data_IF_250364435747
#
_entry.id   IF_250364435747
#
_cell.length_a   1.000
_cell.length_b   1.000
_cell.length_c   1.000
_cell.angle_alpha   90.00
_cell.angle_beta   90.00
_cell.angle_gamma   90.00
#
_symmetry.space_group_name_H-M   'P 1'
#
loop_
_entity.id
_entity.type
_entity.pdbx_description
1 polymer ?
#
# COMPACT_ATOMS: atom_id res chain seq x y z
N UNK A 1 8.38 10.92 -9.50
CA UNK A 1 8.62 11.17 -7.76
C UNK A 1 7.66 12.44 -7.29
N UNK A 2 6.58 12.83 -7.37
CA UNK A 2 6.15 14.10 -7.48
C UNK A 2 5.12 14.21 -5.73
N UNK A 3 5.50 13.16 -4.73
CA UNK A 3 4.60 13.03 -3.71
C UNK A 3 5.22 13.43 -2.68
N UNK A 4 6.80 13.35 -2.12
CA UNK A 4 7.02 13.11 -0.93
C UNK A 4 7.05 14.49 -0.21
N UNK A 5 7.16 15.46 -0.66
CA UNK A 5 6.83 17.17 0.38
C UNK A 5 5.74 17.46 0.37
N UNK A 6 4.37 17.29 -0.28
CA UNK A 6 3.11 18.02 -0.10
C UNK A 6 2.69 18.45 1.49
N UNK A 7 3.52 18.40 2.31
CA UNK A 7 3.40 18.54 3.97
C UNK A 7 4.10 19.76 4.44
N UNK A 8 5.17 20.04 3.16
CA UNK A 8 6.11 21.48 3.43
C UNK A 8 5.60 22.34 3.44
N UNK A 9 5.66 23.11 4.57
CA UNK A 9 5.27 24.79 4.18
C UNK A 9 6.91 25.78 4.10
N UNK A 10 5.92 26.75 2.72
CA UNK A 10 7.14 27.56 2.66
C UNK A 10 7.44 29.03 3.98
N UNK A 11 8.68 29.63 4.43
CA UNK A 11 8.34 30.02 5.33
C UNK A 11 8.45 31.22 4.56
N UNK A 12 8.49 31.76 3.75
CA UNK A 12 8.38 32.95 2.85
C UNK A 12 6.87 33.19 2.60
N UNK A 13 6.44 32.25 2.18
CA UNK A 13 4.82 32.70 1.33
C UNK A 13 3.95 32.11 2.36
N UNK A 14 4.09 31.15 3.18
CA UNK A 14 3.22 30.43 3.55
C UNK A 14 1.91 29.02 3.30
N UNK A 15 2.63 29.26 1.89
CA UNK A 15 2.42 28.00 1.05
C UNK A 15 2.54 26.57 1.45
N UNK A 16 1.26 25.80 1.80
CA UNK A 16 1.62 24.51 2.08
C UNK A 16 1.31 23.60 0.69
N UNK A 17 2.88 22.41 0.38
CA UNK A 17 2.24 21.23 -0.48
C UNK A 17 2.86 22.02 -1.99
N UNK A 18 4.22 23.16 -1.98
CA UNK A 18 4.08 23.26 -3.25
C UNK A 18 6.05 23.61 -2.84
N UNK A 19 6.56 22.65 -3.15
CA UNK A 19 7.83 22.25 -2.73
C UNK A 19 8.49 21.57 -3.81
N UNK A 20 9.34 22.03 -4.58
CA UNK A 20 10.43 21.39 -5.56
C UNK A 20 11.61 21.04 -4.89
N UNK A 21 12.07 19.81 -5.25
CA UNK A 21 13.65 19.41 -5.07
C UNK A 21 14.37 19.94 -6.04
N UNK A 22 15.27 20.97 -5.34
CA UNK A 22 16.40 21.42 -6.28
C UNK A 22 18.04 20.54 -6.46
N UNK A 23 18.13 20.20 -5.73
CA UNK A 23 19.36 18.89 -5.85
C UNK A 23 18.92 18.40 -3.98
N UNK A 24 19.68 17.10 -4.08
CA UNK A 24 19.84 16.54 -3.35
C UNK A 24 21.25 16.25 -2.74
N UNK A 25 22.23 16.07 -1.75
CA UNK A 25 23.20 15.53 -0.97
C UNK A 25 23.23 14.24 0.21
N UNK A 26 23.88 13.59 -0.85
CA UNK A 26 24.01 12.35 0.05
C UNK A 26 24.97 12.70 1.02
N UNK A 27 24.64 12.52 2.55
CA UNK A 27 25.03 13.03 3.99
C UNK A 27 25.85 11.93 4.24
N UNK A 28 25.61 10.57 4.23
CA UNK A 28 26.26 9.50 4.45
C UNK A 28 25.29 8.14 3.86
N UNK A 29 25.94 7.13 3.33
CA UNK A 29 25.14 5.97 3.15
C UNK A 29 23.52 5.60 3.55
N UNK A 30 22.95 6.25 4.27
CA UNK A 30 21.85 6.48 4.81
C UNK A 30 20.85 7.80 4.91
N UNK A 31 21.93 8.58 4.54
CA UNK A 31 21.28 10.33 4.98
C UNK A 31 21.61 11.11 3.27
N UNK A 32 20.04 11.29 2.83
CA UNK A 32 20.40 12.21 1.55
C UNK A 32 19.82 13.75 2.16
N UNK A 33 20.14 14.71 2.24
CA UNK A 33 19.69 15.93 2.62
C UNK A 33 19.07 16.47 1.09
N UNK A 34 18.00 16.99 1.04
CA UNK A 34 17.43 17.52 -0.02
C UNK A 34 17.07 19.06 0.50
N UNK A 35 17.67 19.57 -0.35
CA UNK A 35 17.47 21.10 -0.99
C UNK A 35 16.34 21.34 -1.48
N UNK A 36 15.19 22.22 -1.11
CA UNK A 36 13.70 22.61 -1.39
C UNK A 36 13.81 23.85 -1.64
N UNK A 37 13.00 23.66 -2.75
CA UNK A 37 12.55 25.28 -3.53
C UNK A 37 10.81 25.30 -3.22
N UNK A 38 10.10 26.74 -2.79
CA UNK A 38 9.08 26.59 -3.05
C UNK A 38 8.64 26.95 -4.32
N UNK A 39 7.33 26.10 -5.20
CA UNK A 39 7.38 26.60 -6.06
C UNK A 39 6.51 27.26 -6.88
N UNK A 40 5.82 28.49 -5.84
CA UNK A 40 5.19 29.78 -5.53
C UNK A 40 6.08 31.07 -5.68
N UNK A 41 7.08 31.27 -5.19
CA UNK A 41 7.86 32.07 -4.39
C UNK A 41 9.67 31.83 -4.98
N UNK A 42 10.31 30.78 -5.45
CA UNK A 42 11.09 30.54 -5.18
C UNK A 42 11.71 30.33 -4.02
N UNK A 43 11.51 30.53 -2.96
CA UNK A 43 12.06 30.51 -1.13
C UNK A 43 12.57 29.57 -0.78
N UNK A 44 14.00 29.27 -0.65
CA UNK A 44 15.09 28.17 0.17
C UNK A 44 14.02 27.74 1.18
N UNK A 45 14.10 26.67 1.29
CA UNK A 45 13.57 25.77 2.49
C UNK A 45 14.67 24.62 2.96
N UNK A 46 14.66 25.32 4.19
CA UNK A 46 16.32 24.55 4.48
C UNK A 46 15.83 22.99 4.91
N UNK A 47 16.32 21.92 4.39
CA UNK A 47 17.03 20.71 4.33
C UNK A 47 15.22 19.62 4.97
N UNK A 48 15.19 18.96 4.10
CA UNK A 48 14.19 17.78 4.58
C UNK A 48 14.81 16.61 4.93
N UNK A 49 14.94 16.06 5.99
CA UNK A 49 15.73 15.02 6.34
C UNK A 49 14.72 13.43 5.83
N UNK A 50 15.21 12.99 4.71
CA UNK A 50 14.46 11.56 4.89
C UNK A 50 15.47 10.18 4.72
N UNK A 51 15.34 9.29 6.03
CA UNK A 51 16.08 8.02 5.93
C UNK A 51 15.49 7.30 5.15
N UNK A 52 16.75 7.35 3.97
CA UNK A 52 16.11 6.58 2.86
C UNK A 52 16.80 4.81 2.81
N UNK A 53 17.42 4.57 4.06
CA UNK A 53 17.70 3.13 4.03
C UNK A 53 15.75 2.09 4.28
N UNK A 54 15.93 1.74 3.36
CA UNK A 54 14.54 0.56 3.78
C UNK A 54 14.80 0.05 4.91
N UNK A 55 14.12 0.26 5.85
CA UNK A 55 13.60 -0.31 7.08
C UNK A 55 12.86 -1.77 7.16
N UNK A 56 12.35 -2.25 5.94
CA UNK A 56 11.62 -3.14 5.80
C UNK A 56 11.91 -3.89 4.86
N UNK A 57 11.87 -5.35 4.42
CA UNK A 57 12.53 -6.02 3.21
C UNK A 57 11.21 -6.32 2.80
N UNK A 58 11.42 -6.14 0.65
CA UNK A 58 10.49 -6.30 0.40
C UNK A 58 9.76 -7.70 0.46
N UNK A 59 8.64 -7.59 -0.14
CA UNK A 59 7.92 -9.26 -0.24
C UNK A 59 8.36 -10.20 -0.84
N UNK A 60 9.52 -9.64 -2.40
CA UNK A 60 10.00 -10.51 -3.15
C UNK A 60 11.60 -11.12 -2.62
N UNK A 61 11.32 -10.96 -1.57
CA UNK A 61 13.47 -11.21 -0.71
C UNK A 61 13.17 -12.10 0.32
N UNK A 62 14.43 -13.42 -0.29
CA UNK A 62 14.33 -14.69 0.76
C UNK A 62 15.32 -14.08 1.50
N UNK A 63 15.18 -15.55 2.85
CA UNK A 63 16.06 -15.07 3.98
C UNK A 63 17.70 -14.51 3.58
N UNK A 64 18.16 -14.95 2.92
CA UNK A 64 19.69 -14.55 2.94
C UNK A 64 20.03 -13.36 2.29
N UNK A 65 18.54 -12.53 0.86
CA UNK A 65 18.97 -11.37 0.77
C UNK A 65 18.40 -10.78 2.09
N UNK A 66 17.40 -10.97 2.77
CA UNK A 66 17.19 -10.22 4.21
C UNK A 66 18.65 -10.20 4.93
N UNK A 67 19.28 -11.17 4.97
CA UNK A 67 20.38 -11.39 5.83
C UNK A 67 21.77 -10.12 5.43
N UNK A 68 21.83 -10.06 4.15
CA UNK A 68 22.87 -9.58 3.09
C UNK A 68 22.83 -7.95 3.48
N UNK A 69 21.17 -7.95 3.50
CA UNK A 69 21.19 -5.94 3.04
C UNK A 69 21.13 -5.43 4.53
N UNK A 70 19.94 -6.81 5.48
CA UNK A 70 20.23 -5.62 6.70
C UNK A 70 21.05 -6.09 8.00
N UNK A 71 22.52 -5.26 8.82
CA UNK A 71 23.18 -5.49 9.16
C UNK A 71 22.54 -5.18 10.82
N UNK A 72 23.25 -6.58 11.49
CA UNK A 72 22.23 -6.10 12.58
C UNK A 72 22.53 -4.84 13.76
N UNK A 73 23.24 -4.43 13.32
CA UNK A 73 23.97 -2.84 14.17
C UNK A 73 22.28 -2.17 13.28
N UNK A 74 21.90 -1.71 12.44
CA UNK A 74 21.03 -1.10 11.45
C UNK A 74 19.80 -1.69 12.28
N UNK A 75 19.64 -2.91 12.44
CA UNK A 75 18.11 -3.69 13.03
C UNK A 75 18.15 -3.19 14.23
N UNK A 76 19.28 -3.11 15.38
CA UNK A 76 19.17 -2.38 16.32
C UNK A 76 18.44 -0.65 16.59
N UNK A 77 19.66 -0.13 15.46
CA UNK A 77 19.56 1.29 15.77
C UNK A 77 17.64 1.56 15.10
N UNK A 78 17.15 0.83 14.26
CA UNK A 78 15.77 0.82 13.25
C UNK A 78 14.52 0.40 14.36
N UNK A 79 14.91 -0.36 15.59
CA UNK A 79 14.34 -1.62 16.31
C UNK A 79 12.81 -0.68 16.41
N UNK A 80 12.65 0.53 16.27
CA UNK A 80 11.00 0.78 17.13
C UNK A 80 10.04 1.37 15.72
N UNK A 81 11.05 2.11 14.74
CA UNK A 81 10.32 2.30 12.93
C UNK A 81 10.26 0.68 12.68
N UNK A 82 11.21 -0.40 12.66
CA UNK A 82 10.77 -2.10 12.54
C UNK A 82 9.32 -2.25 13.09
N UNK A 83 9.04 -1.85 14.32
CA UNK A 83 8.04 -2.65 15.23
C UNK A 83 6.91 -1.91 14.68
N UNK A 84 6.67 -0.93 14.43
CA UNK A 84 5.77 0.20 14.03
C UNK A 84 5.36 0.09 12.11
N UNK A 85 6.20 -0.89 11.30
CA UNK A 85 6.15 -1.13 10.32
C UNK A 85 5.29 -2.20 10.05
N UNK A 86 5.63 -3.75 11.13
CA UNK A 86 5.38 -4.37 11.81
C UNK A 86 3.98 -4.52 11.71
N UNK A 87 3.41 -3.60 12.78
CA UNK A 87 2.32 -3.37 12.77
C UNK A 87 1.16 -2.90 12.07
N UNK A 88 1.66 -2.47 11.12
CA UNK A 88 0.87 -1.41 10.32
C UNK A 88 0.66 -2.44 9.31
N UNK A 89 1.48 -3.21 8.75
CA UNK A 89 1.69 -4.26 7.63
C UNK A 89 0.71 -5.37 8.11
N UNK A 90 0.82 -5.51 9.90
CA UNK A 90 0.02 -6.90 9.64
C UNK A 90 -1.48 -6.49 9.75
N UNK A 91 -1.91 -4.83 10.16
CA UNK A 91 -3.34 -4.44 10.50
C UNK A 91 -3.74 -4.73 9.53
N UNK A 92 -3.34 -3.80 8.12
CA UNK A 92 -3.64 -3.91 6.66
C UNK A 92 -3.65 -5.64 5.75
N UNK A 93 -2.85 -6.19 6.06
CA UNK A 93 -3.03 -7.46 5.65
C UNK A 93 -3.84 -8.69 6.23
N UNK A 94 -4.66 -8.25 7.79
CA UNK A 94 -5.70 -8.65 8.29
C UNK A 94 -7.10 -8.16 7.87
N UNK A 95 -6.91 -6.98 7.31
CA UNK A 95 -7.88 -6.21 6.78
C UNK A 95 -8.55 -7.04 5.73
N UNK A 96 -7.47 -6.85 4.78
CA UNK A 96 -7.59 -7.76 3.02
C UNK A 96 -7.91 -9.00 3.61
N UNK A 97 -7.42 -9.47 4.21
CA UNK A 97 -8.01 -11.09 4.72
C UNK A 97 -9.16 -10.94 5.14
N UNK A 98 -9.55 -10.31 6.07
CA UNK A 98 -11.10 -10.15 6.55
C UNK A 98 -12.52 -9.54 5.32
N UNK A 99 -11.42 -8.40 4.14
CA UNK A 99 -12.43 -8.30 2.89
C UNK A 99 -12.33 -9.78 2.10
N UNK A 100 -11.60 -10.56 1.40
CA UNK A 100 -11.15 -11.69 0.83
C UNK A 100 -12.44 -12.59 1.15
N UNK A 101 -12.30 -12.71 2.42
CA UNK A 101 -13.41 -13.86 3.09
C UNK A 101 -14.82 -13.54 2.91
N UNK A 102 -15.00 -12.31 3.08
CA UNK A 102 -16.16 -11.73 2.69
C UNK A 102 -16.70 -11.65 1.35
N UNK A 103 -15.60 -11.34 0.07
CA UNK A 103 -15.56 -11.30 -1.46
C UNK A 103 -16.01 -12.82 -1.55
N UNK A 104 -15.43 -14.12 -0.77
CA UNK A 104 -15.39 -15.58 -1.03
C UNK A 104 -16.36 -15.92 -0.69
N UNK A 105 -17.26 -15.47 0.36
CA UNK A 105 -18.69 -15.73 0.94
C UNK A 105 -19.61 -15.39 -0.23
N UNK A 106 -19.65 -14.26 -0.63
CA UNK A 106 -20.96 -13.42 -1.72
C UNK A 106 -20.48 -14.20 -2.78
N UNK A 107 -19.46 -14.19 -3.36
CA UNK A 107 -19.05 -15.22 -4.71
C UNK A 107 -20.01 -16.79 -4.38
N UNK A 108 -19.43 -17.40 -3.39
CA UNK A 108 -20.33 -18.86 -3.29
C UNK A 108 -21.69 -18.71 -3.09
N UNK A 109 -22.21 -17.79 -2.31
CA UNK A 109 -23.80 -17.66 -2.34
C UNK A 109 -24.13 -17.12 -3.61
N UNK A 110 -23.40 -16.53 -4.63
CA UNK A 110 -24.13 -16.32 -6.00
C UNK A 110 -23.97 -17.68 -6.99
N UNK A 111 -23.08 -18.12 -6.52
CA UNK A 111 -23.59 -19.70 -7.36
C UNK A 111 -24.22 -20.50 -6.81
N UNK A 112 -24.60 -20.89 -5.40
CA UNK A 112 -25.71 -21.14 -5.00
C UNK A 112 -27.47 -20.63 -5.72
N UNK A 113 -27.43 -19.33 -5.89
CA UNK A 113 -28.21 -18.64 -6.62
C UNK A 113 -28.39 -19.22 -7.85
N UNK A 114 -27.07 -19.16 -8.72
CA UNK A 114 -27.59 -19.56 -10.27
C UNK A 114 -27.84 -20.48 -10.31
N UNK A 115 -27.47 -22.08 -9.37
CA UNK A 115 -27.50 -23.42 -9.28
C UNK A 115 -29.20 -23.44 -8.95
N UNK A 116 -29.70 -22.60 -8.02
CA UNK A 116 -31.09 -22.66 -7.76
C UNK A 116 -32.13 -22.15 -9.01
N UNK A 117 -31.55 -21.13 -9.76
CA UNK A 117 -32.30 -20.39 -10.58
C UNK A 117 -31.99 -21.73 -11.94
N UNK A 118 -31.16 -22.17 -12.11
CA UNK A 118 -31.33 -23.13 -12.95
C UNK A 118 -32.14 -24.37 -13.07
N UNK A 119 -31.90 -25.01 -11.73
CA UNK A 119 -32.98 -25.96 -11.39
C UNK A 119 -34.08 -25.73 -11.27
N UNK A 120 -35.00 -24.39 -11.10
CA UNK A 120 -36.28 -24.08 -11.50
C UNK A 120 -36.61 -23.47 -12.61
N UNK A 121 -35.77 -23.08 -13.58
CA UNK A 121 -35.81 -23.33 -15.51
C UNK A 121 -36.23 -24.28 -15.79
N UNK A 122 -35.54 -25.84 -15.34
CA UNK A 122 -35.71 -26.99 -15.45
C UNK A 122 -36.92 -27.19 -15.52
N UNK A 123 -37.14 -27.00 -13.92
CA UNK A 123 -38.29 -27.79 -14.16
C UNK A 123 -39.52 -27.42 -14.30
N UNK A 124 -39.66 -25.47 -14.58
CA UNK A 124 -40.55 -25.28 -15.43
C UNK A 124 -40.67 -25.45 -17.03
N UNK A 125 -39.42 -25.99 -17.61
CA UNK A 125 -39.36 -26.49 -18.51
C UNK A 125 -39.99 -27.85 -18.44
N UNK A 126 -40.19 -29.06 -17.59
CA UNK A 126 -40.10 -30.08 -17.54
C UNK A 126 -41.85 -30.29 -17.28
N UNK A 127 -42.85 -29.44 -16.77
CA UNK A 127 -43.97 -29.44 -16.43
C UNK A 127 -44.73 -28.59 -17.84
N UNK A 128 -43.63 -27.86 -18.44
CA UNK A 128 -44.61 -27.01 -20.09
C UNK A 128 -44.50 -28.53 -21.23
N UNK A 129 -43.80 -29.14 -21.21
CA UNK A 129 -43.30 -30.76 -21.97
C UNK A 129 -44.45 -31.44 -21.64
N UNK A 130 -44.91 -31.90 -20.14
CA UNK A 130 -45.52 -32.77 -19.83
C UNK A 130 -47.16 -32.20 -20.18
N UNK A 131 -47.19 -30.98 -20.50
CA UNK A 131 -48.72 -30.64 -20.43
C UNK A 131 -49.20 -30.32 -21.94
N UNK A 132 -47.96 -30.28 -22.49
CA UNK A 132 -47.87 -30.72 -24.06
C UNK A 132 -48.48 -31.87 -24.47
N UNK A 133 -48.13 -32.91 -24.08
CA UNK A 133 -48.10 -34.47 -24.41
C UNK A 133 -49.63 -35.00 -24.00
N UNK A 134 -50.61 -34.05 -23.18
CA UNK A 134 -52.29 -34.35 -23.20
C UNK A 134 -52.45 -34.08 -24.17
#
# INVERSE_FOLDING_TARGET
>A
MAGAFSFVVCPKCGEKGTAKVRSSRQITKNFTEYYLRCSHCDGKIKGFYSVESHIWPSKLWDEDKIRSEFKPWQVVENIFEIHQTYKARTKDAKAEIARLKTALKAAKDEVENIERTYNLLLDIGHEASAKQRI
#
